data_IF_348780087903
#
_entry.id   IF_348780087903
#
_cell.length_a   1.000
_cell.length_b   1.000
_cell.length_c   1.000
_cell.angle_alpha   90.00
_cell.angle_beta   90.00
_cell.angle_gamma   90.00
#
_symmetry.space_group_name_H-M   'P 1'
#
loop_
_entity.id
_entity.type
_entity.pdbx_description
1 polymer ?
#
# COMPACT_ATOMS: atom_id res chain seq x y z
N UNK A 1 6.20 27.31 8.01
CA UNK A 1 5.80 26.24 8.74
C UNK A 1 4.31 27.19 9.45
N UNK A 2 3.10 26.18 9.75
CA UNK A 2 2.31 26.93 10.94
C UNK A 2 2.87 26.96 12.16
N UNK A 3 2.13 27.90 13.53
CA UNK A 3 2.42 27.97 14.39
C UNK A 3 2.33 26.52 15.24
N UNK A 4 3.12 26.10 16.19
CA UNK A 4 2.98 25.20 17.35
C UNK A 4 1.89 25.73 18.33
N UNK A 5 0.88 24.38 18.50
CA UNK A 5 -0.17 24.40 19.60
C UNK A 5 0.92 24.42 20.55
N UNK A 6 -0.01 25.34 21.82
CA UNK A 6 0.61 24.70 23.26
C UNK A 6 1.28 23.62 23.55
N UNK A 7 0.38 22.19 23.35
CA UNK A 7 0.60 20.78 23.75
C UNK A 7 1.77 20.14 22.70
N UNK A 8 1.70 20.70 21.09
CA UNK A 8 2.82 20.63 20.61
C UNK A 8 4.36 20.19 21.16
N UNK A 9 5.30 18.91 20.41
CA UNK A 9 6.22 18.73 20.98
C UNK A 9 7.13 19.28 20.05
N UNK A 10 7.87 20.65 20.31
CA UNK A 10 7.93 21.29 19.36
C UNK A 10 9.71 20.85 18.87
N UNK A 11 10.47 19.46 19.66
CA UNK A 11 11.03 19.04 19.00
C UNK A 11 10.57 17.43 17.69
N UNK A 12 9.38 17.32 17.74
CA UNK A 12 8.89 16.56 16.76
C UNK A 12 8.61 17.67 15.60
N UNK A 13 8.89 16.79 14.61
CA UNK A 13 8.29 17.61 13.22
C UNK A 13 7.21 17.54 12.84
N UNK A 14 6.55 17.36 11.26
CA UNK A 14 5.24 17.05 11.06
C UNK A 14 5.58 15.83 10.41
N UNK A 15 4.79 15.00 10.69
CA UNK A 15 5.15 13.06 10.28
C UNK A 15 4.29 13.32 8.51
N UNK A 16 3.22 14.38 8.41
CA UNK A 16 2.97 14.56 6.85
C UNK A 16 4.09 14.78 5.59
N UNK A 17 4.83 16.00 6.59
CA UNK A 17 5.95 16.44 5.47
C UNK A 17 7.37 16.61 6.24
N UNK A 18 8.25 15.35 6.81
CA UNK A 18 8.83 15.15 8.04
C UNK A 18 10.77 15.85 7.21
N UNK A 19 10.66 16.64 7.51
CA UNK A 19 12.13 17.40 7.55
C UNK A 19 13.44 16.66 8.87
N UNK A 20 12.97 16.53 9.82
CA UNK A 20 13.71 16.42 10.97
C UNK A 20 13.79 14.71 12.07
N UNK A 21 13.43 14.71 12.75
CA UNK A 21 13.37 12.96 13.59
C UNK A 21 12.78 12.32 12.93
N UNK A 22 11.67 12.90 12.48
CA UNK A 22 11.09 11.67 11.38
C UNK A 22 11.34 11.21 10.20
N UNK A 23 11.95 11.90 9.36
CA UNK A 23 12.51 11.59 8.49
C UNK A 23 13.72 10.89 8.24
N UNK A 24 14.91 11.01 9.48
CA UNK A 24 16.20 10.09 9.94
C UNK A 24 15.45 9.20 10.24
N UNK A 25 14.46 9.19 11.01
CA UNK A 25 13.77 7.48 11.60
C UNK A 25 13.34 6.37 10.23
N UNK A 26 12.73 7.56 9.29
CA UNK A 26 11.99 7.26 7.79
C UNK A 26 13.13 6.45 6.88
N UNK A 27 14.54 7.09 7.19
CA UNK A 27 15.41 6.79 6.19
C UNK A 27 16.37 5.75 6.83
N UNK A 28 16.36 5.80 8.26
CA UNK A 28 17.32 4.24 8.90
C UNK A 28 16.10 3.08 8.78
N UNK A 29 14.78 3.16 9.20
CA UNK A 29 13.39 2.06 8.53
C UNK A 29 14.18 1.83 7.15
N UNK A 30 14.09 2.54 6.38
CA UNK A 30 14.48 2.24 4.39
C UNK A 30 15.54 1.23 4.58
N UNK A 31 16.63 1.57 5.32
CA UNK A 31 17.73 0.99 5.37
C UNK A 31 17.43 -0.78 5.91
N UNK A 32 17.09 -0.51 6.84
CA UNK A 32 16.75 -2.26 7.58
C UNK A 32 16.07 -2.94 7.10
N UNK A 33 15.04 -2.40 5.82
CA UNK A 33 13.79 -3.57 5.05
C UNK A 33 14.62 -3.27 3.89
N UNK A 34 15.67 -2.76 3.67
CA UNK A 34 15.92 -2.81 2.18
C UNK A 34 15.00 -2.39 1.42
N UNK A 35 13.98 -1.23 1.55
CA UNK A 35 13.73 -0.14 0.62
C UNK A 35 14.42 1.14 0.09
N UNK A 36 14.01 1.42 -0.60
CA UNK A 36 14.42 2.85 -1.27
C UNK A 36 14.06 3.43 -0.76
N UNK A 37 12.48 3.65 -0.19
CA UNK A 37 11.88 4.82 0.32
C UNK A 37 10.86 3.81 1.98
N UNK A 38 10.68 4.73 2.86
CA UNK A 38 9.88 4.51 3.89
C UNK A 38 8.92 5.98 4.41
N UNK A 39 7.45 5.51 4.58
CA UNK A 39 6.93 6.20 5.35
C UNK A 39 6.13 5.59 6.41
N UNK A 40 6.17 6.81 7.51
CA UNK A 40 5.46 6.03 8.70
C UNK A 40 4.09 6.74 8.53
N UNK A 41 3.34 5.61 8.92
CA UNK A 41 2.06 5.42 8.55
C UNK A 41 1.22 5.02 9.89
N UNK A 42 -0.24 6.15 10.51
CA UNK A 42 -0.96 5.90 11.34
C UNK A 42 -2.05 5.44 11.28
N UNK A 43 -2.80 5.40 10.10
CA UNK A 43 -3.77 4.93 9.05
C UNK A 43 -3.88 3.36 9.38
N UNK A 44 -2.90 2.45 9.99
CA UNK A 44 -3.19 1.19 9.76
C UNK A 44 -2.49 0.85 8.20
N UNK A 45 -2.39 -0.76 7.79
CA UNK A 45 -2.21 -0.73 5.97
C UNK A 45 -2.91 -0.87 5.54
N UNK A 46 -4.10 -0.48 5.86
CA UNK A 46 -5.31 -0.30 4.91
C UNK A 46 -4.99 1.88 4.24
N UNK A 47 -4.70 2.52 5.11
CA UNK A 47 -3.75 3.91 4.63
C UNK A 47 -2.54 3.76 3.81
N UNK A 48 -2.08 3.29 4.07
CA UNK A 48 -0.62 2.50 3.42
C UNK A 48 -1.46 1.99 2.04
N UNK A 49 -1.54 0.97 2.23
CA UNK A 49 -2.34 0.25 0.41
C UNK A 49 -2.81 1.44 -0.32
N UNK A 50 -3.91 2.25 0.16
CA UNK A 50 -4.41 3.46 -0.44
C UNK A 50 -3.50 4.68 -1.00
N UNK A 51 -2.75 5.08 0.05
CA UNK A 51 -1.15 5.77 -0.47
C UNK A 51 -0.64 5.07 -1.94
N UNK A 52 -0.24 4.11 -1.61
CA UNK A 52 0.17 2.90 -2.28
C UNK A 52 -0.14 2.87 -4.05
N UNK A 53 -1.48 2.68 -3.55
CA UNK A 53 -2.26 2.60 -5.50
C UNK A 53 -2.31 3.89 -5.68
N UNK A 54 -3.04 4.85 -4.69
CA UNK A 54 -3.29 5.75 -5.31
C UNK A 54 -2.52 6.69 -5.77
N UNK A 55 -1.28 6.66 -5.33
CA UNK A 55 0.12 7.19 -5.55
C UNK A 55 0.46 7.17 -7.04
N UNK A 56 0.15 5.30 -7.54
CA UNK A 56 0.81 4.92 -8.25
C UNK A 56 0.08 4.91 -9.63
N UNK A 57 -1.44 4.60 -9.48
CA UNK A 57 -2.03 4.61 -10.65
C UNK A 57 -3.10 5.93 -11.11
N UNK A 58 -2.94 6.08 -12.15
CA UNK A 58 -4.29 6.88 -12.50
C UNK A 58 -5.33 6.26 -12.87
N UNK A 59 -6.68 7.59 -13.11
CA UNK A 59 -7.89 6.76 -13.37
C UNK A 59 -8.22 6.25 -14.47
N UNK A 60 -8.64 4.55 -14.60
CA UNK A 60 -9.08 4.31 -16.07
C UNK A 60 -7.52 3.13 -16.64
N UNK A 61 -6.41 2.69 -15.59
CA UNK A 61 -5.68 2.42 -15.42
C UNK A 61 -5.95 0.78 -15.22
N UNK A 62 -5.01 0.02 -15.79
CA UNK A 62 -5.53 -1.79 -14.97
C UNK A 62 -4.96 -2.07 -14.19
N UNK A 63 -5.06 -2.80 -13.17
CA UNK A 63 -4.35 -3.23 -12.05
C UNK A 63 -4.62 -4.75 -12.19
N UNK A 64 -3.19 -5.37 -11.84
CA UNK A 64 -3.69 -6.66 -12.05
C UNK A 64 -3.55 -7.12 -10.48
N UNK A 65 -4.68 -7.81 -9.89
CA UNK A 65 -4.98 -7.85 -8.79
C UNK A 65 -5.34 -9.71 -7.81
N UNK A 66 -4.88 -10.31 -6.83
CA UNK A 66 -5.53 -11.55 -6.55
C UNK A 66 -7.02 -11.21 -6.04
N UNK A 67 -7.66 -12.32 -6.53
CA UNK A 67 -9.19 -12.13 -6.01
C UNK A 67 -9.40 -12.17 -4.69
N UNK A 68 -8.34 -12.81 -3.66
CA UNK A 68 -8.63 -12.68 -2.37
C UNK A 68 -8.12 -11.91 -2.15
N UNK A 69 -7.41 -10.53 -2.49
CA UNK A 69 -6.81 -9.75 -1.68
C UNK A 69 -7.72 -8.82 -0.71
N UNK A 70 -6.82 -8.37 0.63
CA UNK A 70 -7.93 -7.66 1.10
C UNK A 70 -8.47 -6.44 1.03
N UNK A 71 -9.52 -6.33 1.56
CA UNK A 71 -11.01 -4.99 0.85
C UNK A 71 -9.87 -3.46 0.22
N UNK A 72 -9.26 -3.57 1.78
CA UNK A 72 -8.53 -1.82 1.36
C UNK A 72 -7.99 -1.91 -0.13
N UNK A 73 -7.69 -2.95 -0.68
CA UNK A 73 -7.10 -2.58 -2.42
C UNK A 73 -7.90 -2.50 -3.64
N UNK A 74 -9.32 -3.41 -3.10
CA UNK A 74 -10.65 -3.03 -4.01
C UNK A 74 -11.19 -1.21 -3.52
N UNK A 75 -11.09 -1.04 -2.09
CA UNK A 75 -11.31 0.23 -1.75
C UNK A 75 -10.57 0.86 -2.74
N UNK A 76 -9.45 1.08 -2.67
CA UNK A 76 -8.15 1.84 -3.05
C UNK A 76 -8.86 1.86 -4.72
N UNK A 77 -8.63 0.48 -5.28
CA UNK A 77 -9.16 0.88 -6.96
C UNK A 77 -10.32 1.74 -6.95
N UNK A 78 -11.37 1.30 -6.15
CA UNK A 78 -12.67 1.91 -6.78
C UNK A 78 -12.32 3.71 -6.45
N UNK A 79 -11.80 4.13 -5.14
CA UNK A 79 -11.33 5.66 -5.23
C UNK A 79 -10.10 5.69 -6.41
N UNK A 80 -10.04 5.31 -6.66
CA UNK A 80 -8.80 5.83 -8.07
C UNK A 80 -9.52 5.47 -9.46
N UNK A 81 -10.35 4.81 -9.26
CA UNK A 81 -11.11 4.70 -10.96
C UNK A 81 -9.78 3.51 -11.31
N UNK A 82 -9.52 2.52 -10.94
CA UNK A 82 -8.64 1.43 -11.34
C UNK A 82 -9.65 0.45 -12.42
N UNK A 83 -9.50 0.46 -13.63
CA UNK A 83 -9.97 -1.29 -14.30
C UNK A 83 -9.32 -2.49 -13.60
N UNK A 84 -9.89 -3.32 -12.97
CA UNK A 84 -9.25 -5.27 -12.33
C UNK A 84 -8.98 -6.04 -13.33
N UNK A 85 -7.97 -6.41 -13.21
CA UNK A 85 -7.79 -7.51 -14.28
C UNK A 85 -7.66 -8.85 -12.73
N UNK A 86 -8.30 -10.07 -12.58
CA UNK A 86 -8.10 -10.48 -11.08
C UNK A 86 -7.29 -11.71 -12.34
N UNK A 87 -6.70 -12.51 -10.87
CA UNK A 87 -5.77 -13.53 -11.00
C UNK A 87 -6.44 -14.34 -9.92
N UNK A 88 -6.95 -15.80 -9.70
CA UNK A 88 -7.66 -16.50 -8.86
C UNK A 88 -6.44 -17.52 -8.01
N UNK A 89 -6.27 -17.46 -6.41
CA UNK A 89 -5.35 -18.36 -5.66
C UNK A 89 -6.30 -19.27 -6.27
N UNK A 90 -5.39 -20.75 -6.22
CA UNK A 90 -5.81 -22.02 -5.96
C UNK A 90 -6.01 -22.07 -5.33
N UNK A 91 -7.35 -23.32 -4.79
CA UNK A 91 -8.33 -23.43 -4.05
C UNK A 91 -8.23 -25.07 -3.65
N UNK A 92 -8.19 -25.40 -2.17
CA UNK A 92 -8.01 -26.67 -1.72
C UNK A 92 -9.11 -27.15 -1.36
N UNK A 93 -9.40 -27.72 -1.59
CA UNK A 93 -11.13 -28.47 -1.73
C UNK A 93 -11.26 -28.99 -0.15
N UNK A 94 -9.93 -29.61 0.40
CA UNK A 94 -10.13 -30.59 1.29
C UNK A 94 -9.88 -29.95 3.25
N UNK A 95 -8.95 -28.76 2.82
CA UNK A 95 -9.19 -27.55 3.57
C UNK A 95 -10.11 -26.58 3.59
N UNK A 96 -10.47 -26.24 2.41
CA UNK A 96 -11.93 -25.32 2.30
C UNK A 96 -11.18 -23.37 1.94
N UNK A 97 -9.63 -23.85 1.85
CA UNK A 97 -8.67 -22.63 1.82
C UNK A 97 -8.63 -22.09 0.48
N UNK A 98 -8.22 -20.84 0.56
CA UNK A 98 -7.68 -20.34 -0.81
C UNK A 98 -6.25 -20.73 -0.68
N UNK A 99 -5.15 -20.83 -1.50
CA UNK A 99 -3.95 -20.94 -1.39
C UNK A 99 -3.15 -19.52 -2.30
N UNK A 100 -2.34 -19.91 -3.44
CA UNK A 100 -1.61 -19.23 -3.62
C UNK A 100 -1.79 -18.98 -4.98
N UNK A 101 -1.32 -17.50 -5.33
CA UNK A 101 -1.91 -17.32 -6.94
C UNK A 101 -0.42 -18.35 -7.85
N UNK A 102 -0.52 -19.21 -8.87
CA UNK A 102 0.45 -19.69 -9.54
C UNK A 102 0.73 -19.11 -10.26
N UNK A 103 2.14 -18.45 -10.78
CA UNK A 103 3.24 -17.79 -11.92
C UNK A 103 2.16 -17.74 -12.91
N UNK A 104 2.00 -19.21 -13.57
CA UNK A 104 0.77 -19.29 -14.76
C UNK A 104 -0.01 -18.75 -14.95
N UNK A 105 -0.87 -17.84 -14.04
CA UNK A 105 -1.84 -17.16 -13.99
C UNK A 105 -1.65 -15.50 -14.55
N UNK A 106 -0.32 -15.13 -14.81
CA UNK A 106 0.39 -13.86 -15.17
C UNK A 106 -0.02 -14.05 -16.58
N UNK A 107 0.46 -15.30 -17.07
CA UNK A 107 -0.22 -15.44 -18.62
C UNK A 107 -1.16 -15.06 -18.96
N UNK A 108 -2.13 -15.51 -18.40
CA UNK A 108 -3.46 -15.61 -18.44
C UNK A 108 -4.01 -13.82 -18.18
N UNK A 109 -3.55 -13.03 -18.07
CA UNK A 109 -3.58 -11.52 -17.72
C UNK A 109 -2.82 -10.69 -18.83
N UNK A 110 -1.63 -11.12 -19.48
CA UNK A 110 -1.12 -10.56 -20.30
C UNK A 110 -1.84 -10.35 -21.73
N UNK A 111 -2.24 -11.78 -21.94
CA UNK A 111 -3.28 -11.71 -23.48
C UNK A 111 -4.78 -11.47 -22.94
#
# INVERSE_FOLDING_TARGET
LAKPFLHDLVELDNLSNPEGPFFEAQKQAAEVFGASKTWFLVGGTTCGIHAAIMGACNPGDTMIIPRNSHKSATSAMVLSGLVPKYIFPEYDFDWDLPTIVSPFQLNLVYY
#
